data_IF_342607071332
#
_entry.id   IF_342607071332
#
_cell.length_a   1.000
_cell.length_b   1.000
_cell.length_c   1.000
_cell.angle_alpha   90.00
_cell.angle_beta   90.00
_cell.angle_gamma   90.00
#
_symmetry.space_group_name_H-M   'P 1'
#
loop_
_entity.id
_entity.type
_entity.pdbx_description
1 polymer ?
#
# COMPACT_ATOMS: atom_id res chain seq x y z
N UNK A 1 14.27 -18.19 20.40
CA UNK A 1 15.24 -18.84 20.06
C UNK A 1 14.48 -21.02 20.59
N UNK A 2 14.43 -21.16 19.43
CA UNK A 2 14.24 -23.00 19.58
C UNK A 2 14.86 -23.61 19.31
N UNK A 3 15.75 -24.80 20.05
CA UNK A 3 16.76 -25.77 20.31
C UNK A 3 15.84 -27.46 19.94
N UNK A 4 16.40 -27.81 18.50
CA UNK A 4 16.05 -29.24 18.47
C UNK A 4 17.18 -29.59 18.58
N UNK A 5 17.31 -31.05 19.15
CA UNK A 5 18.52 -32.19 19.45
C UNK A 5 18.01 -33.34 18.86
N UNK A 6 18.77 -34.17 17.85
CA UNK A 6 18.29 -34.74 17.34
C UNK A 6 18.14 -36.37 17.97
N UNK A 7 19.51 -36.15 18.99
CA UNK A 7 19.43 -37.12 20.11
C UNK A 7 19.44 -36.64 21.07
N UNK A 8 19.23 -36.45 22.18
CA UNK A 8 19.60 -36.39 23.79
C UNK A 8 20.49 -36.98 24.47
N UNK A 9 20.69 -38.23 24.49
CA UNK A 9 21.74 -38.98 25.28
C UNK A 9 21.76 -40.67 24.40
N UNK A 10 23.00 -40.66 24.00
CA UNK A 10 23.70 -41.96 23.31
C UNK A 10 24.28 -43.03 24.14
N UNK A 11 24.19 -44.08 24.33
CA UNK A 11 24.48 -44.93 25.01
C UNK A 11 25.40 -46.48 24.37
N UNK A 12 26.41 -46.64 24.60
CA UNK A 12 27.43 -47.37 23.85
C UNK A 12 28.39 -48.20 24.51
N UNK A 13 28.46 -49.30 24.24
CA UNK A 13 29.82 -50.00 25.14
C UNK A 13 31.25 -50.15 23.90
N UNK A 14 32.25 -49.26 24.75
CA UNK A 14 33.14 -48.96 24.31
C UNK A 14 34.24 -50.42 24.32
N UNK A 15 34.51 -51.18 23.06
CA UNK A 15 35.02 -52.36 23.31
C UNK A 15 36.52 -52.35 23.18
N UNK A 16 37.44 -52.55 23.87
CA UNK A 16 38.94 -52.88 24.28
C UNK A 16 39.75 -52.58 22.61
N UNK A 17 40.38 -51.36 22.66
CA UNK A 17 41.21 -51.06 21.28
C UNK A 17 40.23 -50.59 20.40
N UNK A 18 39.01 -50.19 20.37
CA UNK A 18 38.48 -49.42 19.32
C UNK A 18 38.18 -47.83 19.75
N UNK A 19 37.75 -47.20 18.75
CA UNK A 19 37.02 -45.75 19.10
C UNK A 19 35.95 -45.65 18.69
N UNK A 20 34.94 -45.27 19.43
CA UNK A 20 33.57 -44.52 19.35
C UNK A 20 33.24 -43.61 19.00
N UNK A 21 32.81 -42.76 17.73
CA UNK A 21 32.48 -41.40 17.69
C UNK A 21 31.27 -41.65 17.71
N UNK A 22 30.54 -40.84 18.92
CA UNK A 22 29.49 -39.79 18.98
C UNK A 22 29.07 -38.29 18.14
N UNK A 23 28.16 -38.33 17.41
CA UNK A 23 27.54 -36.93 16.90
C UNK A 23 26.74 -36.16 17.60
N UNK A 24 26.63 -35.21 17.88
CA UNK A 24 25.53 -34.82 18.72
C UNK A 24 25.13 -33.39 17.51
N UNK A 25 24.01 -33.41 16.73
CA UNK A 25 23.69 -32.11 16.27
C UNK A 25 22.31 -31.44 16.48
N UNK A 26 22.72 -30.16 16.79
CA UNK A 26 21.64 -29.17 17.79
C UNK A 26 21.53 -28.19 16.42
N UNK A 27 19.81 -27.91 16.48
CA UNK A 27 19.90 -26.89 15.48
C UNK A 27 18.89 -25.92 16.37
N UNK A 28 19.47 -23.91 16.00
CA UNK A 28 19.20 -23.16 16.27
C UNK A 28 18.56 -22.92 15.23
N UNK A 29 16.88 -22.68 15.67
CA UNK A 29 16.26 -21.54 14.74
C UNK A 29 15.72 -20.13 15.83
N UNK A 30 15.76 -19.31 14.81
CA UNK A 30 14.48 -18.32 15.03
C UNK A 30 13.38 -18.33 15.49
N UNK A 31 12.57 -17.54 16.12
CA UNK A 31 10.97 -17.89 16.15
C UNK A 31 10.77 -16.75 14.99
N UNK A 32 9.90 -16.95 14.10
CA UNK A 32 9.14 -16.25 13.12
C UNK A 32 7.70 -15.40 13.26
N UNK A 33 7.52 -14.61 12.54
CA UNK A 33 6.77 -13.68 13.13
C UNK A 33 5.92 -13.27 11.58
N UNK A 34 4.58 -13.11 11.53
CA UNK A 34 4.63 -12.97 10.28
C UNK A 34 4.42 -11.38 9.94
N UNK A 35 5.08 -10.62 8.99
CA UNK A 35 4.69 -9.35 8.48
C UNK A 35 3.51 -9.21 7.25
N UNK A 36 2.37 -8.56 7.61
CA UNK A 36 1.28 -8.40 6.61
C UNK A 36 1.01 -7.84 5.79
N UNK A 37 1.26 -7.82 4.65
CA UNK A 37 1.14 -5.73 3.48
C UNK A 37 -0.30 -6.41 2.88
N UNK A 38 -1.00 -5.49 3.21
CA UNK A 38 -2.41 -5.17 2.85
C UNK A 38 -2.77 -4.05 1.87
N UNK A 39 -3.34 -4.44 0.63
CA UNK A 39 -3.31 -3.50 -0.21
C UNK A 39 -5.02 -3.17 -0.35
N UNK A 40 -5.17 -1.91 -0.74
CA UNK A 40 -6.98 -0.86 -0.95
C UNK A 40 -6.59 0.02 -2.04
N UNK A 41 -7.74 0.15 -2.24
CA UNK A 41 -7.51 1.14 -3.75
C UNK A 41 -9.35 1.67 -3.59
N UNK A 42 -9.02 3.14 -3.15
CA UNK A 42 -10.33 3.94 -3.46
C UNK A 42 -10.38 5.05 -4.15
N UNK A 43 -11.48 5.77 -4.79
CA UNK A 43 -11.74 6.76 -5.39
C UNK A 43 -12.26 6.26 -6.35
N UNK A 44 -13.69 7.61 -7.04
CA UNK A 44 -14.53 7.28 -7.98
C UNK A 44 -13.73 7.08 -9.79
N UNK A 45 -12.39 7.51 -10.12
CA UNK A 45 -11.71 6.67 -10.82
C UNK A 45 -10.61 5.81 -10.91
N UNK A 46 -10.63 4.81 -9.30
CA UNK A 46 -9.89 4.21 -9.57
C UNK A 46 -9.79 3.08 -9.92
N UNK A 47 -8.92 1.87 -10.48
CA UNK A 47 -8.71 0.55 -11.11
C UNK A 47 -8.66 -0.32 -9.66
N UNK A 48 -10.04 -1.34 -9.48
CA UNK A 48 -9.69 -2.32 -8.63
C UNK A 48 -8.78 -3.82 -9.24
N UNK A 49 -9.51 -3.43 -10.25
CA UNK A 49 -8.54 -4.70 -10.83
C UNK A 49 -6.44 -4.43 -11.22
N UNK A 50 -6.02 -3.19 -11.36
CA UNK A 50 -5.09 -3.27 -10.97
C UNK A 50 -4.04 -3.84 -10.63
N UNK A 51 -2.98 -3.89 -10.97
CA UNK A 51 -1.81 -4.41 -10.30
C UNK A 51 -1.18 -3.28 -9.48
N UNK A 52 -0.38 -3.10 -8.42
CA UNK A 52 0.07 -2.40 -8.03
C UNK A 52 1.62 -3.59 -7.24
N UNK A 53 2.84 -2.82 -7.87
CA UNK A 53 4.02 -3.54 -7.94
C UNK A 53 4.90 -2.70 -6.52
N UNK A 54 5.45 -3.80 -5.70
CA UNK A 54 5.95 -3.64 -4.15
C UNK A 54 7.60 -4.31 -4.48
N UNK A 55 8.17 -3.52 -3.83
CA UNK A 55 9.15 -4.00 -3.05
C UNK A 55 9.47 -4.20 -2.12
N UNK A 56 10.10 -5.46 -1.42
CA UNK A 56 10.74 -5.68 0.42
C UNK A 56 12.15 -5.63 0.30
N UNK A 57 12.48 -4.86 1.21
CA UNK A 57 14.16 -5.23 1.39
C UNK A 57 14.29 -5.64 2.77
N UNK A 58 14.68 -6.71 2.80
CA UNK A 58 15.16 -7.71 4.52
C UNK A 58 16.59 -7.43 4.47
N UNK A 59 16.40 -7.26 5.81
CA UNK A 59 18.22 -7.21 6.63
C UNK A 59 18.30 -7.77 7.98
N UNK A 60 18.85 -8.64 8.21
CA UNK A 60 19.61 -9.32 9.62
C UNK A 60 19.41 -8.63 10.68
N UNK A 61 19.34 -8.52 11.39
CA UNK A 61 19.60 -7.65 12.61
C UNK A 61 20.63 -7.14 12.78
N UNK A 62 21.96 -7.46 12.13
CA UNK A 62 23.14 -6.54 11.90
C UNK A 62 22.92 -5.65 10.82
N UNK A 63 21.98 -5.54 10.07
CA UNK A 63 21.95 -5.19 8.72
C UNK A 63 22.59 -5.74 7.63
N UNK A 64 22.71 -6.99 7.33
CA UNK A 64 23.08 -7.22 6.02
C UNK A 64 22.49 -7.66 5.35
N UNK A 65 22.01 -7.94 4.20
CA UNK A 65 20.76 -8.76 3.34
C UNK A 65 20.49 -9.91 3.88
N UNK A 66 19.16 -9.95 4.62
CA UNK A 66 18.63 -11.13 4.22
C UNK A 66 17.83 -12.09 3.07
N UNK A 67 18.35 -13.13 2.92
CA UNK A 67 18.25 -13.87 1.97
C UNK A 67 17.19 -15.06 2.29
N UNK A 68 15.92 -14.67 1.56
CA UNK A 68 15.10 -16.02 1.76
C UNK A 68 15.53 -17.33 0.49
N UNK A 69 15.08 -18.37 1.61
CA UNK A 69 15.58 -19.27 0.62
C UNK A 69 14.84 -19.58 -0.67
N UNK A 70 15.04 -20.48 -1.90
CA UNK A 70 14.08 -20.89 -2.88
C UNK A 70 12.56 -21.14 -2.63
N UNK A 71 12.94 -21.79 -1.78
CA UNK A 71 11.52 -22.62 -1.09
C UNK A 71 10.10 -21.82 -0.62
N UNK A 72 11.01 -20.49 0.44
CA UNK A 72 10.44 -19.24 0.76
C UNK A 72 9.84 -18.38 0.13
N UNK A 73 11.16 -18.06 -1.12
CA UNK A 73 10.84 -17.27 -2.38
C UNK A 73 9.31 -17.99 -3.48
N UNK A 74 9.48 -19.52 -3.41
CA UNK A 74 8.38 -19.63 -4.18
C UNK A 74 7.01 -19.78 -3.35
N UNK A 75 6.97 -20.00 -2.03
CA UNK A 75 5.86 -20.15 -1.40
C UNK A 75 5.21 -18.92 -1.41
N UNK A 76 6.20 -17.94 -1.19
CA UNK A 76 5.17 -16.56 -1.40
C UNK A 76 5.05 -15.86 -2.63
N UNK A 77 5.69 -16.37 -3.69
CA UNK A 77 5.43 -16.09 -4.80
C UNK A 77 6.20 -14.55 -4.74
N UNK A 78 7.23 -14.23 -4.52
CA UNK A 78 7.92 -13.31 -4.71
C UNK A 78 9.05 -13.52 -6.27
N UNK A 79 9.58 -12.04 -6.83
CA UNK A 79 10.44 -12.36 -7.65
C UNK A 79 11.58 -11.63 -7.27
N UNK A 80 12.59 -12.08 -7.37
CA UNK A 80 14.10 -11.32 -6.88
C UNK A 80 14.31 -10.36 -8.18
N UNK A 81 14.58 -9.21 -7.10
CA UNK A 81 15.32 -8.22 -8.66
C UNK A 81 16.81 -7.50 -8.39
N UNK A 82 16.93 -8.92 -9.71
CA UNK A 82 18.32 -9.07 -10.25
C UNK A 82 19.65 -9.56 -9.12
N UNK A 83 20.24 -10.39 -9.75
CA UNK A 83 21.37 -10.68 -9.11
C UNK A 83 22.09 -10.29 -8.24
N UNK A 84 22.21 -8.94 -8.16
CA UNK A 84 23.19 -7.44 -7.69
C UNK A 84 22.24 -7.17 -6.08
N UNK A 85 20.69 -7.09 -6.03
CA UNK A 85 20.46 -7.10 -5.00
C UNK A 85 19.70 -7.97 -4.05
N UNK A 86 20.68 -8.41 -3.45
CA UNK A 86 20.93 -9.33 -2.44
C UNK A 86 19.45 -8.82 -1.18
N UNK A 87 18.58 -9.99 -0.51
CA UNK A 87 17.62 -9.23 0.02
C UNK A 87 16.69 -8.35 -0.32
N UNK A 88 16.33 -8.15 -1.35
CA UNK A 88 15.19 -7.50 -2.19
C UNK A 88 14.22 -8.42 -2.72
N UNK A 89 13.24 -8.09 -2.71
CA UNK A 89 11.83 -8.75 -3.66
C UNK A 89 11.23 -8.17 -4.14
N UNK A 90 10.22 -8.48 -5.08
CA UNK A 90 9.40 -7.53 -5.72
C UNK A 90 8.03 -8.54 -5.61
N UNK A 91 6.98 -8.26 -6.09
CA UNK A 91 5.65 -9.04 -5.41
C UNK A 91 4.49 -7.95 -6.51
N UNK A 92 3.55 -8.13 -6.59
CA UNK A 92 1.91 -7.27 -6.80
C UNK A 92 1.00 -7.62 -5.97
N UNK A 93 0.11 -6.55 -5.69
CA UNK A 93 -0.96 -6.46 -5.28
C UNK A 93 -2.15 -5.59 -6.11
N UNK A 94 -3.51 -6.12 -5.71
CA UNK A 94 -4.58 -5.48 -6.40
C UNK A 94 -5.27 -5.00 -5.13
N UNK A 95 -6.75 -4.48 -5.41
CA UNK A 95 -7.67 -4.37 -4.35
C UNK A 95 -8.17 -5.29 -3.27
N UNK A 96 -8.13 -5.07 -2.36
CA UNK A 96 -8.30 -6.09 -1.28
C UNK A 96 -7.73 -7.71 -1.26
N UNK A 97 -6.42 -7.40 -1.52
CA UNK A 97 -5.77 -8.46 -1.82
C UNK A 97 -4.52 -8.24 -0.50
N UNK A 98 -3.68 -9.33 0.11
CA UNK A 98 -2.89 -9.48 1.33
C UNK A 98 -1.73 -10.01 1.00
N UNK A 99 -0.67 -9.82 1.25
CA UNK A 99 0.87 -10.68 1.07
C UNK A 99 1.18 -11.21 2.45
N UNK A 100 1.44 -12.32 2.77
CA UNK A 100 1.74 -12.48 4.38
C UNK A 100 3.23 -13.01 4.23
N UNK A 101 4.21 -12.41 4.47
CA UNK A 101 5.60 -13.13 5.16
C UNK A 101 5.98 -14.17 6.82
N UNK A 102 6.46 -15.00 6.71
CA UNK A 102 7.15 -15.37 7.73
C UNK A 102 8.76 -14.96 7.85
N UNK A 103 9.41 -14.43 8.99
CA UNK A 103 10.33 -13.61 8.83
C UNK A 103 10.83 -13.96 10.34
N UNK A 104 11.90 -14.19 10.74
CA UNK A 104 12.50 -14.17 11.94
C UNK A 104 12.76 -13.00 12.64
N UNK A 105 12.17 -12.96 14.02
CA UNK A 105 12.51 -12.09 15.20
C UNK A 105 13.78 -11.41 14.96
N UNK A 106 13.51 -10.14 14.87
CA UNK A 106 14.66 -8.89 14.40
C UNK A 106 15.20 -8.67 13.22
N UNK A 107 14.83 -9.62 12.18
CA UNK A 107 14.68 -8.89 10.78
C UNK A 107 14.19 -7.60 10.35
N UNK A 108 15.17 -7.28 10.05
CA UNK A 108 14.83 -5.37 9.51
C UNK A 108 13.97 -5.41 8.22
N UNK A 109 13.30 -4.72 8.10
CA UNK A 109 12.48 -4.36 6.65
C UNK A 109 11.90 -2.98 6.00
N UNK A 110 11.87 -2.65 4.71
CA UNK A 110 11.35 -1.50 4.46
C UNK A 110 10.70 -2.01 3.21
N UNK A 111 9.55 -1.49 3.11
CA UNK A 111 8.36 -1.46 1.90
C UNK A 111 8.23 -0.63 1.19
N UNK A 112 8.54 -0.60 -0.37
CA UNK A 112 7.92 0.55 -1.22
C UNK A 112 6.85 -0.22 -2.34
N UNK A 113 6.04 0.88 -2.52
CA UNK A 113 5.11 1.09 -3.50
C UNK A 113 5.59 1.74 -4.88
N UNK A 114 5.54 1.22 -6.09
CA UNK A 114 5.89 1.74 -7.04
C UNK A 114 4.98 3.40 -7.18
N UNK A 115 5.46 4.22 -7.73
CA UNK A 115 4.84 5.50 -8.35
C UNK A 115 4.21 5.40 -9.11
N UNK A 116 2.79 5.86 -8.55
CA UNK A 116 1.60 6.09 -9.67
C UNK A 116 0.62 7.26 -9.05
N UNK A 117 1.75 8.53 -9.34
CA UNK A 117 1.55 9.48 -8.95
C UNK A 117 1.53 10.12 -10.62
N UNK A 118 1.79 9.92 -11.18
CA UNK A 118 1.39 9.82 -12.64
C UNK A 118 0.71 9.73 -13.39
N UNK A 119 0.06 8.77 -12.67
CA UNK A 119 -1.24 7.65 -13.13
C UNK A 119 -2.77 8.32 -12.42
N UNK A 120 -2.13 9.94 -11.42
CA UNK A 120 -3.37 10.29 -10.64
C UNK A 120 -4.03 9.65 -9.47
N UNK A 121 -2.45 8.68 -8.90
CA UNK A 121 -3.18 8.42 -7.46
C UNK A 121 -1.98 8.98 -6.42
N UNK A 122 -2.90 8.81 -5.22
CA UNK A 122 -2.38 9.01 -4.17
C UNK A 122 -2.05 8.28 -3.39
N UNK A 123 -0.93 7.78 -2.88
CA UNK A 123 -0.40 6.43 -1.55
C UNK A 123 -0.55 6.97 -0.44
N UNK A 124 -0.97 6.39 0.68
CA UNK A 124 -1.04 5.97 1.97
C UNK A 124 -0.56 5.04 2.35
N UNK A 125 0.13 5.37 3.66
CA UNK A 125 0.81 3.89 4.52
C UNK A 125 -0.33 4.00 5.95
N UNK A 126 -1.13 3.14 6.48
CA UNK A 126 -1.29 3.35 7.38
C UNK A 126 -2.79 3.89 7.48
N UNK A 127 -4.12 4.63 8.17
CA UNK A 127 -4.65 5.75 8.07
C UNK A 127 -4.42 6.72 6.67
N UNK A 128 -5.70 7.34 5.85
CA UNK A 128 -5.77 8.34 5.13
C UNK A 128 -5.51 9.66 5.37
N UNK A 129 -4.49 10.16 6.02
CA UNK A 129 -4.43 11.32 6.23
C UNK A 129 -3.04 12.32 5.60
N UNK A 130 -2.66 13.41 5.25
CA UNK A 130 -1.99 14.00 4.40
C UNK A 130 -0.33 13.89 4.60
N UNK A 131 0.03 13.50 6.48
CA UNK A 131 0.75 12.92 6.89
C UNK A 131 1.26 11.79 6.50
N UNK A 132 0.45 10.74 6.37
CA UNK A 132 0.27 9.32 5.63
C UNK A 132 0.47 9.34 3.97
N UNK A 133 0.70 10.61 3.88
CA UNK A 133 0.69 10.50 2.36
C UNK A 133 2.48 10.27 1.97
N UNK A 134 2.59 8.69 1.49
CA UNK A 134 3.66 8.42 1.50
C UNK A 134 3.94 7.12 0.94
N UNK A 135 4.63 6.49 -0.04
CA UNK A 135 4.91 4.87 -0.78
C UNK A 135 5.80 4.56 -0.23
N UNK A 136 6.44 4.31 1.13
CA UNK A 136 7.88 3.71 1.45
C UNK A 136 7.49 3.97 3.05
N UNK A 137 7.12 3.07 3.96
CA UNK A 137 8.37 2.81 5.08
C UNK A 137 9.05 3.04 5.23
N UNK A 138 9.27 3.47 6.41
CA UNK A 138 10.59 3.49 7.39
C UNK A 138 11.30 2.12 7.52
N UNK A 139 12.74 1.93 8.07
CA UNK A 139 13.47 0.67 8.23
C UNK A 139 12.85 0.41 9.14
N UNK A 140 11.92 -0.53 9.43
CA UNK A 140 11.57 -1.24 11.04
C UNK A 140 11.96 -2.03 11.20
N UNK A 141 11.93 -3.06 12.66
CA UNK A 141 12.97 -4.35 12.84
C UNK A 141 10.84 -5.22 13.56
N UNK A 142 10.88 -6.52 13.04
CA UNK A 142 10.28 -7.45 13.29
C UNK A 142 10.53 -8.13 14.34
N UNK A 143 9.56 -7.74 15.64
CA UNK A 143 9.88 -8.24 17.13
C UNK A 143 7.99 -9.00 17.34
N UNK A 144 6.89 -8.54 16.21
CA UNK A 144 5.97 -9.28 16.64
C UNK A 144 5.43 -9.44 15.41
N UNK A 145 3.66 -9.74 15.59
CA UNK A 145 2.95 -10.01 14.28
C UNK A 145 2.81 -8.52 13.72
N UNK A 146 2.90 -7.69 12.31
CA UNK A 146 2.80 -6.23 11.95
C UNK A 146 2.09 -6.84 10.85
N UNK A 147 0.96 -5.84 10.35
CA UNK A 147 0.32 -5.60 9.63
C UNK A 147 0.80 -4.15 9.28
N UNK A 148 0.84 -3.84 7.77
CA UNK A 148 1.00 -2.66 6.97
C UNK A 148 -0.11 -2.12 6.07
N UNK A 149 -1.18 -1.55 5.86
CA UNK A 149 -2.11 -1.04 5.29
C UNK A 149 -1.65 -0.16 4.00
N UNK A 150 -1.15 -0.60 2.94
CA UNK A 150 -1.26 0.34 1.68
C UNK A 150 -2.83 0.95 1.09
N UNK A 151 -2.66 2.41 0.92
CA UNK A 151 -4.17 2.76 0.26
C UNK A 151 -3.80 3.65 -0.76
N UNK A 152 -3.89 3.08 -2.07
CA UNK A 152 -4.11 4.08 -3.38
C UNK A 152 -5.74 4.54 -3.46
N UNK A 153 -5.43 6.14 -3.88
CA UNK A 153 -6.82 7.13 -4.11
C UNK A 153 -6.70 7.50 -4.96
N UNK A 154 -7.68 7.48 -6.08
CA UNK A 154 -7.25 7.95 -7.36
C UNK A 154 -9.10 8.66 -7.52
N UNK A 155 -8.96 10.06 -7.34
CA UNK A 155 -10.38 11.11 -7.62
C UNK A 155 -10.28 11.96 -8.52
N UNK A 156 -11.14 12.14 -9.41
CA UNK A 156 -11.39 13.46 -10.19
C UNK A 156 -12.81 14.11 -9.92
N UNK A 157 -12.50 14.97 -9.75
CA UNK A 157 -13.57 15.93 -9.20
C UNK A 157 -14.04 16.46 -10.80
N UNK A 158 -15.25 15.58 -10.87
CA UNK A 158 -15.44 16.12 -12.58
C UNK A 158 -15.13 17.61 -12.27
N UNK A 159 -15.56 18.33 -13.41
CA UNK A 159 -15.62 20.00 -13.93
C UNK A 159 -17.64 20.17 -13.40
N UNK A 160 -17.44 20.12 -12.29
CA UNK A 160 -19.04 20.66 -12.33
C UNK A 160 -19.51 21.80 -13.17
N UNK A 161 -20.28 21.64 -13.94
CA UNK A 161 -20.36 22.83 -15.01
C UNK A 161 -20.94 24.23 -14.00
N UNK A 162 -20.40 24.99 -15.03
CA UNK A 162 -20.60 27.03 -14.16
C UNK A 162 -21.10 27.06 -13.46
N UNK A 163 -20.23 27.31 -12.28
CA UNK A 163 -20.56 28.09 -11.92
C UNK A 163 -21.32 29.34 -11.99
N UNK A 164 -22.89 29.14 -12.13
CA UNK A 164 -23.63 30.30 -12.22
C UNK A 164 -23.63 31.24 -11.03
N UNK A 165 -22.84 32.24 -10.65
CA UNK A 165 -23.19 32.50 -9.88
C UNK A 165 -24.24 33.33 -9.55
N UNK A 166 -25.11 33.45 -8.17
CA UNK A 166 -26.23 33.93 -7.97
C UNK A 166 -26.40 34.95 -8.63
N UNK A 167 -25.80 36.10 -8.50
CA UNK A 167 -25.30 37.39 -9.44
C UNK A 167 -25.81 37.17 -11.03
N UNK A 168 -24.83 36.04 -12.30
CA UNK A 168 -25.64 35.73 -13.22
C UNK A 168 -27.44 35.94 -13.39
N UNK A 169 -28.16 35.06 -12.60
CA UNK A 169 -29.32 34.99 -12.37
C UNK A 169 -30.09 36.54 -11.60
N UNK A 170 -29.54 36.99 -10.92
CA UNK A 170 -30.14 38.15 -10.50
C UNK A 170 -30.03 38.92 -11.41
N UNK A 171 -28.90 39.09 -12.35
CA UNK A 171 -28.30 40.37 -13.25
C UNK A 171 -29.61 39.88 -14.55
N UNK A 172 -29.34 38.58 -14.86
CA UNK A 172 -31.06 38.36 -16.21
C UNK A 172 -31.94 38.57 -15.65
N UNK A 173 -32.21 38.20 -14.53
CA UNK A 173 -34.00 38.64 -13.96
C UNK A 173 -34.12 40.11 -14.27
N UNK A 174 -33.50 40.37 -13.54
CA UNK A 174 -33.26 42.11 -13.11
C UNK A 174 -33.48 42.85 -14.65
N UNK A 175 -33.02 42.54 -15.77
CA UNK A 175 -32.57 43.10 -17.48
C UNK A 175 -33.93 42.52 -17.72
N UNK A 176 -34.59 41.65 -17.63
CA UNK A 176 -36.01 40.86 -17.95
C UNK A 176 -36.78 41.62 -17.28
N UNK A 177 -37.04 42.02 -15.98
CA UNK A 177 -37.88 43.01 -15.71
C UNK A 177 -38.09 44.29 -16.00
N UNK A 178 -37.12 44.63 -16.34
CA UNK A 178 -36.84 46.34 -16.57
C UNK A 178 -37.08 46.24 -18.32
N UNK A 179 -36.64 45.71 -18.67
CA UNK A 179 -37.11 45.48 -20.25
C UNK A 179 -38.83 45.03 -20.26
N UNK A 180 -39.95 44.65 -19.69
CA UNK A 180 -41.24 44.06 -19.34
C UNK A 180 -41.85 45.52 -18.71
N UNK A 181 -41.38 46.27 -17.88
CA UNK A 181 -41.41 47.37 -17.61
C UNK A 181 -41.97 48.78 -18.50
N UNK A 182 -40.73 48.68 -19.16
CA UNK A 182 -39.85 49.37 -20.60
C UNK A 182 -41.28 49.34 -21.35
N UNK A 183 -41.94 47.94 -21.88
CA UNK A 183 -42.52 47.76 -22.64
C UNK A 183 -44.24 47.94 -22.19
N UNK A 184 -44.47 47.76 -20.72
CA UNK A 184 -45.51 47.79 -20.84
C UNK A 184 -46.05 49.47 -20.03
N UNK A 185 -44.87 50.67 -19.81
CA UNK A 185 -44.96 51.87 -20.00
C UNK A 185 -45.62 52.48 -21.50
N UNK A 186 -44.67 52.05 -22.44
CA UNK A 186 -44.84 51.85 -23.79
C UNK A 186 -46.21 52.06 -24.35
N UNK A 187 -46.81 50.75 -24.23
CA UNK A 187 -48.10 50.27 -24.33
C UNK A 187 -49.01 50.48 -23.86
N UNK A 188 -49.38 51.25 -22.48
CA UNK A 188 -49.71 52.15 -22.05
C UNK A 188 -50.17 53.88 -22.51
N UNK A 189 -48.86 54.09 -22.66
CA UNK A 189 -49.20 55.75 -23.39
C UNK A 189 -49.38 55.80 -25.21
N UNK A 190 -49.12 54.39 -25.80
CA UNK A 190 -50.16 54.07 -27.26
C UNK A 190 -51.20 54.25 -27.22
N UNK A 191 -52.18 53.89 -25.98
CA UNK A 191 -53.53 54.20 -26.15
C UNK A 191 -53.93 55.08 -25.75
N UNK A 192 -53.12 56.01 -24.60
CA UNK A 192 -53.86 57.28 -24.52
C UNK A 192 -53.83 58.37 -25.70
N UNK A 193 -52.92 57.95 -26.88
CA UNK A 193 -53.52 58.78 -27.95
C UNK A 193 -54.16 58.41 -28.99
N UNK A 194 -54.70 57.44 -28.74
CA UNK A 194 -55.92 56.64 -29.38
C UNK A 194 -57.35 57.15 -29.45
N UNK A 195 -57.81 58.15 -28.34
CA UNK A 195 -59.34 58.57 -27.76
C UNK A 195 -58.77 59.54 -27.74
#
# INVERSE_FOLDING_TARGET
WETTADKKSENGTIAKDETEKVSFKNTYSRKKFPLIINKTVEGNMSEKRKEFAFSITLKDANGAAYELSDEEIKDVGFSTKGENQKGVYTFTLKDGESKEFSLPYGCKYTISEEDYSSSGYKTYIGEKKEENQKRMTEEETLTQKTEINFLNKKEVIPPTGVETTMTAWLLMTGVTLLLGAVFLLFGIRRKRFVA
#
